data_IF_876074768089
#
_entry.id   IF_876074768089
#
_cell.length_a   1.000
_cell.length_b   1.000
_cell.length_c   1.000
_cell.angle_alpha   90.00
_cell.angle_beta   90.00
_cell.angle_gamma   90.00
#
_symmetry.space_group_name_H-M   'P 1'
#
loop_
_entity.id
_entity.type
_entity.pdbx_description
1 polymer ?
#
# COMPACT_ATOMS: atom_id res chain seq x y z
N UNK A 1 -5.40 23.44 9.97
CA UNK A 1 -4.82 24.68 9.06
C UNK A 1 -5.46 24.43 7.56
N UNK A 2 -6.28 25.46 7.46
CA UNK A 2 -7.02 25.44 5.55
C UNK A 2 -6.01 26.98 5.45
N UNK A 3 -4.62 26.63 5.07
CA UNK A 3 -3.86 27.70 4.73
C UNK A 3 -3.41 27.02 3.51
N UNK A 4 -4.04 26.88 2.40
CA UNK A 4 -3.65 27.83 0.98
C UNK A 4 -4.65 28.02 0.07
N UNK A 5 -4.89 28.81 -0.55
CA UNK A 5 -5.86 28.71 -1.65
C UNK A 5 -5.70 28.03 -2.84
N UNK A 6 -5.55 26.85 -2.48
CA UNK A 6 -5.76 25.64 -3.45
C UNK A 6 -7.13 25.16 -3.56
N UNK A 7 -7.62 24.34 -4.36
CA UNK A 7 -9.37 24.50 -4.39
C UNK A 7 -9.19 22.70 -3.64
N UNK A 8 -9.78 22.51 -2.84
CA UNK A 8 -10.05 21.11 -2.00
C UNK A 8 -9.42 19.90 -3.12
N UNK A 9 -10.00 19.63 -4.18
CA UNK A 9 -9.94 19.16 -5.66
C UNK A 9 -8.31 19.20 -5.91
N UNK A 10 -7.23 19.88 -5.97
CA UNK A 10 -6.05 20.26 -6.43
C UNK A 10 -5.37 19.72 -5.20
N UNK A 11 -5.27 19.74 -4.19
CA UNK A 11 -4.77 19.18 -2.85
C UNK A 11 -4.94 17.70 -2.72
N UNK A 12 -6.17 17.20 -2.90
CA UNK A 12 -6.42 16.01 -2.99
C UNK A 12 -5.23 15.16 -4.29
N UNK A 13 -5.70 15.75 -5.42
CA UNK A 13 -4.95 15.42 -6.30
C UNK A 13 -3.32 15.29 -6.05
N UNK A 14 -2.40 16.25 -5.79
CA UNK A 14 -1.45 16.60 -5.49
C UNK A 14 -0.95 15.41 -4.05
N UNK A 15 -1.79 15.22 -3.49
CA UNK A 15 -1.38 14.60 -2.30
C UNK A 15 -1.55 12.76 -2.68
N UNK A 16 -1.94 12.70 -3.68
CA UNK A 16 -2.33 11.63 -4.23
C UNK A 16 -1.65 10.85 -5.12
N UNK A 17 -1.62 11.85 -6.33
CA UNK A 17 -0.52 11.52 -7.36
C UNK A 17 1.10 11.82 -6.84
N UNK A 18 1.33 12.69 -6.39
CA UNK A 18 2.68 12.55 -6.03
C UNK A 18 3.57 11.32 -5.00
N UNK A 19 2.97 10.65 -4.33
CA UNK A 19 2.91 9.67 -3.23
C UNK A 19 2.88 8.33 -4.61
N UNK A 20 2.03 8.52 -5.72
CA UNK A 20 2.03 7.35 -6.77
C UNK A 20 3.02 7.13 -7.84
N UNK A 21 3.43 8.77 -7.42
CA UNK A 21 4.52 8.53 -9.05
C UNK A 21 6.08 8.51 -8.26
N UNK A 22 6.05 9.00 -7.02
CA UNK A 22 7.72 8.73 -6.23
C UNK A 22 7.35 7.32 -6.00
N UNK A 23 6.41 6.34 -5.72
CA UNK A 23 6.25 4.94 -5.17
C UNK A 23 6.43 4.18 -6.24
N UNK A 24 5.77 4.62 -7.74
CA UNK A 24 6.57 3.85 -9.57
C UNK A 24 8.17 3.98 -9.57
N UNK A 25 8.50 5.10 -9.45
CA UNK A 25 9.73 5.26 -9.52
C UNK A 25 10.88 4.59 -8.80
N UNK A 26 10.61 4.95 -7.12
CA UNK A 26 11.30 3.95 -6.06
C UNK A 26 11.13 2.51 -6.60
N UNK A 27 10.20 1.87 -7.04
CA UNK A 27 9.79 0.54 -6.90
C UNK A 27 10.43 0.40 -8.21
N UNK A 28 10.40 1.33 -9.37
CA UNK A 28 11.56 0.53 -10.45
C UNK A 28 12.74 0.83 -10.37
N UNK A 29 13.43 1.75 -9.32
CA UNK A 29 15.18 1.66 -9.05
C UNK A 29 15.10 1.12 -8.61
N UNK A 30 14.61 0.11 -7.58
CA UNK A 30 15.32 -1.17 -6.40
C UNK A 30 15.64 -2.21 -7.46
N UNK A 31 14.69 -2.83 -8.43
CA UNK A 31 15.28 -3.59 -8.87
C UNK A 31 16.21 -3.91 -10.21
N UNK A 32 16.47 -2.48 -10.47
CA UNK A 32 17.50 -2.03 -11.46
C UNK A 32 18.77 -1.61 -10.40
N UNK A 33 18.74 -1.32 -9.31
CA UNK A 33 20.36 -1.17 -8.22
C UNK A 33 19.83 -3.22 -7.81
N UNK A 34 19.59 -3.77 -7.71
CA UNK A 34 19.90 -5.10 -7.34
C UNK A 34 19.64 -6.46 -8.67
N UNK A 35 19.94 -5.19 -9.91
CA UNK A 35 19.82 -6.26 -11.22
C UNK A 35 19.56 -7.25 -11.75
N UNK A 36 18.59 -7.84 -11.58
CA UNK A 36 16.93 -8.60 -11.32
C UNK A 36 17.14 -8.79 -12.79
N UNK A 37 17.65 -10.32 -13.77
CA UNK A 37 17.80 -10.47 -14.96
C UNK A 37 16.32 -11.10 -15.37
N UNK A 38 15.36 -11.72 -14.77
CA UNK A 38 14.29 -12.44 -14.68
C UNK A 38 13.02 -11.74 -14.60
N UNK A 39 13.19 -10.40 -14.48
CA UNK A 39 11.96 -9.45 -13.85
C UNK A 39 10.67 -9.26 -15.05
N UNK A 40 9.87 -9.81 -14.68
CA UNK A 40 8.77 -9.35 -15.81
C UNK A 40 8.21 -8.51 -15.37
N UNK A 41 8.42 -7.50 -15.84
CA UNK A 41 8.19 -5.91 -15.59
C UNK A 41 6.35 -5.76 -15.97
N UNK A 42 5.71 -6.16 -16.80
CA UNK A 42 4.46 -5.95 -16.97
C UNK A 42 3.88 -6.19 -15.60
N UNK A 43 4.19 -7.84 -15.07
CA UNK A 43 3.34 -7.92 -13.43
C UNK A 43 3.85 -7.27 -12.25
N UNK A 44 4.97 -7.02 -12.72
CA UNK A 44 5.34 -6.23 -11.37
C UNK A 44 5.08 -5.33 -11.27
N UNK A 45 4.57 -4.19 -12.68
CA UNK A 45 3.73 -2.85 -12.17
C UNK A 45 2.58 -3.13 -12.04
N UNK A 46 1.79 -4.19 -12.47
CA UNK A 46 0.20 -4.11 -11.54
C UNK A 46 0.13 -4.77 -10.11
N UNK A 47 1.67 -5.75 -9.44
CA UNK A 47 1.47 -6.06 -8.21
C UNK A 47 1.90 -4.32 -7.67
N UNK A 48 2.88 -3.98 -7.51
CA UNK A 48 3.35 -2.98 -7.32
C UNK A 48 1.95 -2.10 -7.11
N UNK A 49 1.07 -1.51 -8.12
CA UNK A 49 0.31 -0.48 -8.28
C UNK A 49 -0.49 -0.97 -7.49
N UNK A 50 -1.23 -1.81 -7.40
CA UNK A 50 -2.07 -2.39 -6.65
C UNK A 50 -1.90 -2.41 -5.09
N UNK A 51 -0.24 -2.67 -5.07
CA UNK A 51 0.30 -2.37 -3.67
C UNK A 51 0.10 -1.23 -3.42
N UNK A 52 0.33 -0.24 -3.59
CA UNK A 52 0.49 0.88 -3.83
C UNK A 52 -0.83 1.95 -3.55
N UNK A 53 -1.88 1.32 -3.98
CA UNK A 53 -3.30 2.12 -3.82
C UNK A 53 -3.48 1.51 -2.41
N UNK A 54 -3.73 0.28 -1.96
CA UNK A 54 -3.91 -0.50 -0.67
C UNK A 54 -3.09 1.06 0.47
N UNK A 55 -1.91 0.52 0.28
CA UNK A 55 -0.96 1.41 0.96
C UNK A 55 -1.99 2.84 1.28
N UNK A 56 -2.47 3.65 0.62
CA UNK A 56 -2.80 4.64 -0.04
C UNK A 56 -4.10 5.11 0.47
N UNK A 57 -5.18 3.91 0.67
CA UNK A 57 -6.32 3.96 1.33
C UNK A 57 -6.15 3.52 2.95
N UNK A 58 -5.14 2.66 3.01
CA UNK A 58 -4.67 3.03 4.69
C UNK A 58 -4.46 4.05 5.52
N UNK A 59 -3.71 4.76 4.98
CA UNK A 59 -2.87 6.19 5.14
C UNK A 59 -4.08 7.25 4.90
N UNK A 60 -5.08 7.09 4.21
CA UNK A 60 -5.98 7.79 3.89
C UNK A 60 -6.78 7.39 5.34
N UNK A 61 -7.44 6.09 5.42
CA UNK A 61 -8.38 5.56 6.32
C UNK A 61 -7.71 6.27 7.62
N UNK A 62 -6.39 6.22 7.51
CA UNK A 62 -5.73 6.64 9.19
C UNK A 62 -5.89 7.93 9.36
N UNK A 63 -6.10 8.98 8.31
CA UNK A 63 -6.57 10.35 8.38
C UNK A 63 -7.78 10.56 8.32
N UNK A 64 -8.66 10.00 8.19
CA UNK A 64 -9.95 10.09 8.72
C UNK A 64 -10.18 9.64 9.70
N UNK A 65 -9.49 8.73 10.63
CA UNK A 65 -10.26 7.88 11.48
C UNK A 65 -9.18 8.53 13.20
N UNK A 66 -7.69 9.76 12.72
CA UNK A 66 -7.04 10.02 13.67
C UNK A 66 -7.52 11.67 13.78
N UNK A 67 -7.18 11.69 15.08
CA UNK A 67 -7.38 13.03 15.81
C UNK A 67 -7.23 14.45 15.33
N UNK A 68 -5.74 14.08 14.87
CA UNK A 68 -5.01 15.19 14.50
C UNK A 68 -3.81 14.52 13.23
N UNK A 69 -2.82 14.99 13.02
CA UNK A 69 -1.73 15.14 12.29
C UNK A 69 -0.82 14.11 12.59
N UNK A 70 -0.84 14.67 13.84
CA UNK A 70 0.76 13.65 14.36
C UNK A 70 -0.08 12.12 14.35
N UNK A 71 -1.08 11.94 15.43
CA UNK A 71 -1.86 10.39 15.21
C UNK A 71 -1.49 9.77 13.65
N UNK A 72 -2.26 10.49 12.47
CA UNK A 72 -1.97 9.67 11.39
C UNK A 72 -0.41 9.27 11.11
N UNK A 73 0.59 10.13 11.32
CA UNK A 73 1.93 9.95 10.74
C UNK A 73 2.43 9.14 11.63
N UNK A 74 2.13 8.68 12.97
CA UNK A 74 2.38 7.73 13.72
C UNK A 74 2.05 6.42 13.40
N UNK A 75 0.47 6.37 13.22
CA UNK A 75 -0.12 5.06 12.60
C UNK A 75 0.47 4.82 10.96
N UNK A 76 0.56 5.73 10.16
CA UNK A 76 1.41 5.47 8.70
C UNK A 76 2.55 4.75 9.19
N UNK A 77 3.00 5.81 9.90
CA UNK A 77 4.68 5.04 10.13
C UNK A 77 4.67 3.66 10.92
N UNK A 78 3.74 3.18 11.91
CA UNK A 78 3.61 1.99 12.21
C UNK A 78 3.22 0.82 11.32
N UNK A 79 2.55 1.54 10.58
CA UNK A 79 2.21 0.57 9.31
C UNK A 79 3.59 0.17 8.47
N UNK A 80 4.16 1.41 8.11
CA UNK A 80 5.57 0.95 7.03
C UNK A 80 6.07 -0.09 7.66
N UNK A 81 6.53 0.06 9.16
CA UNK A 81 7.69 -0.66 10.02
C UNK A 81 7.13 -2.15 10.15
N UNK A 82 5.77 -2.27 10.36
CA UNK A 82 5.24 -3.84 10.15
C UNK A 82 5.62 -4.40 8.69
N UNK A 83 4.82 -3.40 7.76
CA UNK A 83 5.07 -3.76 6.01
C UNK A 83 6.77 -3.98 6.09
N UNK A 84 7.99 -3.47 6.78
CA UNK A 84 9.17 -3.57 6.78
C UNK A 84 9.62 -4.96 6.98
N UNK A 85 9.39 -5.36 7.92
CA UNK A 85 9.88 -6.31 9.37
C UNK A 85 9.10 -7.69 8.56
N UNK A 86 7.74 -7.66 8.15
CA UNK A 86 6.79 -8.98 7.99
C UNK A 86 7.72 -9.87 6.49
N UNK A 87 8.32 -9.34 5.77
CA UNK A 87 9.28 -10.09 5.40
C UNK A 87 10.29 -11.45 5.25
N UNK A 88 11.12 -10.29 6.58
CA UNK A 88 12.02 -10.93 6.76
C UNK A 88 11.69 -11.94 8.08
N UNK A 89 10.75 -11.04 8.71
CA UNK A 89 10.19 -12.45 10.14
C UNK A 89 9.59 -13.94 9.15
N UNK A 90 8.93 -13.49 8.18
CA UNK A 90 7.80 -14.56 7.30
C UNK A 90 9.23 -15.66 6.95
N UNK A 91 10.72 -15.52 6.61
CA UNK A 91 11.39 -16.33 6.11
C UNK A 91 12.19 -17.57 7.36
N UNK A 92 11.95 -16.92 8.69
CA UNK A 92 12.02 -17.81 9.73
C UNK A 92 10.87 -18.31 10.80
N UNK A 93 9.79 -18.06 10.46
CA UNK A 93 8.97 -18.08 11.82
C UNK A 93 7.12 -18.17 10.18
N UNK A 94 7.09 -19.71 10.70
CA UNK A 94 5.70 -20.61 9.93
C UNK A 94 4.50 -19.46 9.99
N UNK A 95 4.26 -19.08 11.17
CA UNK A 95 2.86 -18.11 11.51
C UNK A 95 3.16 -17.18 10.99
N UNK A 96 4.33 -16.36 10.54
CA UNK A 96 4.63 -15.07 10.11
C UNK A 96 4.40 -15.04 8.57
N UNK A 97 4.67 -16.18 7.80
CA UNK A 97 4.97 -16.61 6.74
C UNK A 97 3.45 -16.51 6.32
N UNK A 98 2.10 -17.00 7.32
CA UNK A 98 1.08 -17.47 6.69
C UNK A 98 0.32 -15.74 6.91
N UNK A 99 0.84 -15.08 7.58
CA UNK A 99 0.14 -13.30 7.95
C UNK A 99 1.17 -12.89 6.77
N UNK A 100 1.95 -13.37 6.09
CA UNK A 100 2.71 -12.65 4.66
C UNK A 100 1.82 -12.86 3.85
N UNK A 101 1.12 -14.05 3.46
CA UNK A 101 0.63 -14.45 2.11
C UNK A 101 -1.34 -14.07 2.17
N UNK A 102 -1.86 -13.05 3.45
CA UNK A 102 -2.66 -12.45 3.79
C UNK A 102 -2.99 -11.09 4.06
N UNK A 103 -1.47 -10.89 3.73
CA UNK A 103 -0.77 -8.82 3.94
C UNK A 103 -0.82 -8.39 2.75
N UNK A 104 -1.28 -6.80 2.82
CA UNK A 104 -1.43 -6.27 1.80
C UNK A 104 0.32 -6.41 0.88
N UNK A 105 1.43 -6.67 1.46
CA UNK A 105 2.61 -6.54 0.74
C UNK A 105 2.84 -8.14 0.20
N UNK A 106 2.04 -9.25 0.80
CA UNK A 106 2.31 -10.51 0.49
C UNK A 106 2.52 -10.76 -1.22
N UNK A 107 1.44 -9.96 -2.04
CA UNK A 107 1.45 -10.50 -3.46
C UNK A 107 2.96 -9.36 -3.78
N UNK A 108 3.93 -8.99 -3.30
CA UNK A 108 5.35 -8.25 -3.98
C UNK A 108 6.32 -8.84 -3.42
N UNK A 109 6.24 -9.82 -2.23
CA UNK A 109 7.03 -10.46 -1.46
C UNK A 109 7.71 -11.39 -2.43
N UNK A 110 5.92 -12.39 -2.74
CA UNK A 110 6.14 -13.60 -3.34
C UNK A 110 6.28 -13.48 -4.89
N UNK A 111 5.84 -11.89 -5.32
CA UNK A 111 6.31 -11.98 -6.65
C UNK A 111 8.36 -11.40 -6.86
N UNK A 112 8.75 -11.19 -5.40
CA UNK A 112 10.30 -10.99 -5.51
C UNK A 112 10.86 -12.47 -5.48
N UNK A 113 9.95 -13.20 -4.63
CA UNK A 113 10.39 -14.62 -4.68
C UNK A 113 10.13 -15.82 -5.56
N UNK A 114 9.55 -15.58 -6.79
CA UNK A 114 9.14 -16.14 -7.87
C UNK A 114 9.19 -15.33 -9.42
N UNK A 115 9.45 -14.48 -9.17
CA UNK A 115 10.09 -13.50 -10.24
C UNK A 115 9.10 -13.86 -11.86
N UNK A 116 9.82 -14.77 -13.04
CA UNK A 116 8.65 -14.77 -14.02
C UNK A 116 7.74 -15.45 -13.65
N UNK A 117 7.85 -16.54 -12.99
CA UNK A 117 6.99 -17.77 -12.39
C UNK A 117 6.05 -17.38 -11.45
N UNK A 118 5.51 -16.02 -11.21
CA UNK A 118 5.09 -15.57 -10.46
C UNK A 118 3.71 -15.54 -11.53
N UNK A 119 2.20 -16.07 -10.99
CA UNK A 119 1.46 -15.53 -11.86
C UNK A 119 0.06 -14.81 -11.36
N UNK A 120 -0.34 -13.85 -11.68
CA UNK A 120 -1.24 -12.87 -11.58
C UNK A 120 -2.61 -13.65 -11.22
N UNK A 121 -2.61 -14.66 -11.50
CA UNK A 121 -3.74 -15.27 -10.68
C UNK A 121 -3.70 -16.28 -9.44
N UNK A 122 -2.18 -16.01 -8.91
CA UNK A 122 -2.09 -16.35 -7.76
C UNK A 122 -2.82 -15.95 -6.41
N UNK A 123 -3.08 -16.97 -5.35
CA UNK A 123 -4.20 -16.21 -4.00
C UNK A 123 -3.67 -14.83 -3.84
N UNK A 124 -2.24 -14.33 -3.60
CA UNK A 124 -2.12 -13.19 -3.07
C UNK A 124 -2.94 -12.23 -3.82
N UNK A 125 -2.74 -12.09 -4.93
CA UNK A 125 -3.65 -11.05 -5.79
C UNK A 125 -4.73 -11.21 -5.59
N UNK A 126 -5.84 -12.04 -5.45
CA UNK A 126 -6.96 -12.23 -4.54
C UNK A 126 -6.98 -11.46 -3.29
N UNK A 127 -6.23 -11.64 -2.42
CA UNK A 127 -5.86 -11.15 -1.55
C UNK A 127 -5.88 -9.60 -1.57
N UNK A 128 -5.09 -9.16 -2.08
CA UNK A 128 -4.77 -7.57 -2.22
C UNK A 128 -6.25 -7.16 -2.96
N UNK A 129 -6.82 -7.64 -4.04
CA UNK A 129 -8.12 -7.03 -4.47
C UNK A 129 -9.11 -7.03 -3.28
N UNK A 130 -9.24 -8.07 -2.15
CA UNK A 130 -9.66 -8.02 -0.88
C UNK A 130 -9.48 -6.30 -0.13
N UNK A 131 -8.42 -6.55 0.22
CA UNK A 131 -7.91 -5.23 0.82
C UNK A 131 -8.16 -4.00 0.45
N UNK A 132 -8.17 -3.83 -1.15
CA UNK A 132 -8.53 -2.87 -1.37
C UNK A 132 -10.25 -2.59 -1.19
N UNK A 133 -11.30 -3.30 -1.49
CA UNK A 133 -12.04 -3.68 -1.50
C UNK A 133 -12.66 -3.49 0.01
N UNK A 134 -12.21 -4.00 0.79
CA UNK A 134 -12.09 -3.69 2.24
C UNK A 134 -11.77 -2.60 2.84
N UNK A 135 -10.64 -1.36 2.94
CA UNK A 135 -10.32 -0.64 3.04
C UNK A 135 -11.03 0.14 2.25
N UNK A 136 -11.64 0.40 0.88
CA UNK A 136 -12.59 1.29 0.08
C UNK A 136 -13.50 1.08 1.25
N UNK A 137 -14.22 0.09 1.50
CA UNK A 137 -15.82 0.47 2.44
C UNK A 137 -15.43 0.86 3.67
N UNK A 138 -14.61 0.38 4.34
CA UNK A 138 -14.31 1.02 5.35
C UNK A 138 -13.77 2.80 5.55
N UNK A 139 -12.83 2.84 4.60
CA UNK A 139 -12.86 4.72 4.00
C UNK A 139 -14.09 5.08 3.98
N UNK A 140 -15.15 4.92 3.27
CA UNK A 140 -16.57 5.31 2.78
C UNK A 140 -17.23 5.34 4.16
N UNK A 141 -17.13 4.56 5.03
CA UNK A 141 -17.88 4.25 6.28
C UNK A 141 -17.15 5.57 7.58
N UNK A 142 -15.73 5.55 7.60
CA UNK A 142 -15.22 6.77 8.30
C UNK A 142 -15.82 8.24 7.42
N UNK A 143 -15.45 8.43 6.81
CA UNK A 143 -15.19 9.60 5.30
C UNK A 143 -17.37 9.86 6.21
N UNK A 144 -18.34 9.14 5.53
CA UNK A 144 -19.54 9.26 6.33
C UNK A 144 -19.70 9.36 7.80
N UNK A 145 -19.00 9.06 8.64
CA UNK A 145 -18.99 9.00 10.00
C UNK A 145 -18.45 10.82 10.39
N UNK A 146 -17.17 11.13 9.55
CA UNK A 146 -17.12 12.25 9.71
C UNK A 146 -17.86 13.51 9.35
N UNK A 147 -18.50 13.38 8.01
CA UNK A 147 -18.93 14.31 7.19
C UNK A 147 -20.17 14.41 8.37
N UNK A 148 -20.76 13.60 9.60
CA UNK A 148 -21.94 13.63 10.24
C UNK A 148 -21.70 15.00 11.46
N UNK A 149 -20.75 14.90 11.78
CA UNK A 149 -20.04 15.55 12.83
C UNK A 149 -19.81 17.07 12.25
N UNK A 150 -19.64 17.42 11.07
CA UNK A 150 -19.55 19.10 10.74
C UNK A 150 -21.20 19.37 10.25
#
# INVERSE_FOLDING_TARGET
MILSGVKQGEYITTVIIFPIIFSLVASILIPIMMQIEDMEWGKFLVVVSLTSLVFILLNLLFAFLAKNQTQTTVCSLTLVLVASILPVSSEFVKSANTVMEYSFIGANAKYFKELSDYQLTDKTIFVLLSWIVMTSIALYFAYKKNRKID
#
